data_IF_122949401316
#
_entry.id   IF_122949401316
#
_cell.length_a   1.000
_cell.length_b   1.000
_cell.length_c   1.000
_cell.angle_alpha   90.00
_cell.angle_beta   90.00
_cell.angle_gamma   90.00
#
_symmetry.space_group_name_H-M   'P 1'
#
loop_
_entity.id
_entity.type
_entity.pdbx_description
1 polymer ?
#
# COMPACT_ATOMS: atom_id res chain seq x y z
N UNK A 1 4.32 6.74 26.71
CA UNK A 1 5.04 6.00 25.56
C UNK A 1 3.93 5.55 25.10
N UNK A 2 3.57 5.66 23.93
CA UNK A 2 2.54 5.43 23.01
C UNK A 2 3.26 4.47 22.30
N UNK A 3 2.35 2.69 22.66
CA UNK A 3 2.43 1.65 22.19
C UNK A 3 2.94 1.70 20.74
N UNK A 4 3.77 0.99 19.46
CA UNK A 4 4.09 0.48 18.30
C UNK A 4 2.98 0.16 18.47
N UNK A 5 2.09 0.97 17.23
CA UNK A 5 0.92 0.58 16.28
C UNK A 5 1.35 -0.85 15.70
N UNK A 6 0.60 -1.99 16.01
CA UNK A 6 0.98 -3.35 15.22
C UNK A 6 0.07 -2.92 14.17
N UNK A 7 1.13 -3.15 12.88
CA UNK A 7 0.36 -3.12 11.62
C UNK A 7 0.01 -4.07 11.08
N UNK A 8 -1.66 -3.99 11.02
CA UNK A 8 -2.17 -5.47 10.77
C UNK A 8 -2.07 -5.47 8.99
N UNK A 9 -1.18 -5.65 8.64
CA UNK A 9 -1.16 -6.05 7.00
C UNK A 9 -2.14 -7.22 7.23
N UNK A 10 -3.30 -7.05 6.68
CA UNK A 10 -4.51 -7.72 6.92
C UNK A 10 -4.50 -8.28 5.16
N UNK A 11 -3.67 -8.78 4.70
CA UNK A 11 -3.43 -9.86 3.44
C UNK A 11 -2.98 -11.13 4.35
N UNK A 12 -3.55 -11.68 5.63
CA UNK A 12 -2.96 -12.95 6.28
C UNK A 12 -3.37 -13.71 5.43
N UNK A 13 -1.99 -14.59 4.63
CA UNK A 13 -2.39 -16.22 4.02
C UNK A 13 -2.81 -16.85 4.36
N UNK A 14 -3.96 -17.10 3.90
CA UNK A 14 -3.96 -18.45 5.02
C UNK A 14 -3.91 -19.54 3.96
N UNK A 15 -3.28 -20.97 4.92
CA UNK A 15 -3.16 -22.16 4.73
C UNK A 15 -4.35 -23.08 4.13
N UNK A 16 -4.28 -23.42 2.62
CA UNK A 16 -4.86 -24.15 1.56
C UNK A 16 -5.52 -25.48 2.62
N UNK A 17 -4.57 -26.01 3.56
CA UNK A 17 -5.29 -27.28 4.18
C UNK A 17 -6.08 -27.31 5.02
N UNK A 18 -5.46 -26.13 6.52
CA UNK A 18 -6.14 -25.96 7.46
C UNK A 18 -6.87 -24.73 7.17
N UNK A 19 -6.30 -23.81 6.93
CA UNK A 19 -7.17 -22.08 6.89
C UNK A 19 -6.40 -21.40 7.64
N UNK A 20 -5.64 -21.82 8.60
CA UNK A 20 -4.92 -20.98 9.48
C UNK A 20 -4.30 -20.36 8.83
N UNK A 21 -3.38 -19.02 9.50
CA UNK A 21 -2.69 -18.00 9.40
C UNK A 21 -1.19 -18.53 8.68
N UNK A 22 -1.25 -18.77 7.64
CA UNK A 22 0.41 -18.95 6.88
C UNK A 22 1.69 -18.14 6.64
N UNK A 23 2.10 -18.24 7.87
CA UNK A 23 3.55 -17.40 7.65
C UNK A 23 4.57 -17.70 6.53
N UNK A 24 4.63 -18.93 5.98
CA UNK A 24 5.85 -19.57 5.18
C UNK A 24 5.20 -19.48 3.48
N UNK A 25 5.34 -18.47 2.62
CA UNK A 25 5.33 -18.21 1.48
C UNK A 25 5.72 -19.42 0.79
N UNK A 26 5.11 -20.15 -0.52
CA UNK A 26 6.10 -21.26 -0.97
C UNK A 26 7.18 -20.34 -1.81
N UNK A 27 8.32 -20.79 -1.54
CA UNK A 27 9.89 -20.41 -2.22
C UNK A 27 9.67 -20.04 -3.32
N UNK A 28 9.17 -20.89 -4.18
CA UNK A 28 9.64 -20.69 -5.85
C UNK A 28 8.67 -19.90 -6.29
N UNK A 29 7.46 -19.90 -5.83
CA UNK A 29 5.96 -18.87 -6.49
C UNK A 29 5.84 -18.10 -5.99
N UNK A 30 5.72 -17.72 -4.41
CA UNK A 30 5.61 -16.69 -3.79
C UNK A 30 4.02 -16.47 -3.66
N UNK A 31 3.14 -17.09 -4.39
CA UNK A 31 1.49 -17.19 -4.42
C UNK A 31 0.50 -17.83 -3.33
N UNK A 32 0.91 -18.75 -2.63
CA UNK A 32 0.57 -19.56 -1.67
C UNK A 32 1.39 -19.38 -0.42
N UNK A 33 1.11 -19.90 0.77
CA UNK A 33 1.67 -19.99 1.76
C UNK A 33 1.13 -20.71 2.44
N UNK A 34 2.18 -21.58 3.68
CA UNK A 34 1.78 -22.55 4.86
C UNK A 34 1.65 -22.36 5.81
N UNK A 35 1.44 -23.15 6.82
CA UNK A 35 1.60 -22.32 8.49
C UNK A 35 2.78 -23.25 8.47
N UNK A 36 3.00 -24.29 7.87
CA UNK A 36 4.51 -25.11 7.78
C UNK A 36 4.77 -25.94 7.01
N UNK A 37 6.00 -26.80 6.58
CA UNK A 37 6.17 -27.38 5.91
C UNK A 37 5.29 -29.11 5.43
N UNK A 38 4.83 -29.36 6.34
CA UNK A 38 4.20 -30.58 6.40
C UNK A 38 2.78 -30.04 5.43
N UNK A 39 2.12 -29.03 5.48
CA UNK A 39 0.52 -29.06 4.49
C UNK A 39 1.31 -28.67 3.53
N UNK A 40 2.35 -28.11 3.46
CA UNK A 40 2.84 -27.61 2.18
C UNK A 40 3.58 -28.90 1.52
N UNK A 41 4.14 -30.17 1.90
CA UNK A 41 4.08 -31.38 1.14
C UNK A 41 2.96 -32.07 1.22
N UNK A 42 1.89 -31.67 1.72
CA UNK A 42 0.29 -32.50 1.71
C UNK A 42 -0.32 -31.78 0.35
N UNK A 43 -0.18 -30.54 0.48
CA UNK A 43 -0.86 -29.59 -0.48
C UNK A 43 0.25 -29.78 -2.02
N UNK A 44 1.74 -30.85 -2.16
CA UNK A 44 2.28 -30.54 -2.79
C UNK A 44 1.71 -30.88 -4.40
N UNK A 45 1.02 -31.97 -4.35
CA UNK A 45 0.75 -32.59 -5.54
C UNK A 45 -0.62 -32.04 -6.43
N UNK A 46 -1.63 -30.91 -5.65
CA UNK A 46 -2.63 -29.96 -6.29
C UNK A 46 -1.66 -28.98 -6.51
N UNK A 47 -0.69 -28.39 -5.46
CA UNK A 47 -0.06 -27.25 -5.78
C UNK A 47 1.12 -27.36 -7.18
N UNK A 48 1.86 -28.69 -7.31
CA UNK A 48 3.49 -28.15 -8.14
C UNK A 48 2.87 -28.23 -9.88
N UNK A 49 1.54 -28.55 -10.42
CA UNK A 49 1.07 -28.43 -11.62
C UNK A 49 0.62 -26.90 -12.01
N UNK A 50 0.86 -25.93 -11.04
CA UNK A 50 0.14 -24.81 -10.99
C UNK A 50 1.69 -23.59 -10.46
N UNK A 51 2.41 -24.55 -10.01
CA UNK A 51 3.42 -23.44 -8.93
C UNK A 51 4.72 -23.27 -10.42
N UNK A 52 4.04 -21.73 -10.80
CA UNK A 52 4.92 -21.11 -11.26
C UNK A 52 6.04 -20.69 -10.95
N UNK A 53 7.30 -20.86 -10.94
CA UNK A 53 8.22 -19.95 -10.12
C UNK A 53 9.02 -18.86 -10.70
N UNK A 54 8.86 -17.30 -10.25
CA UNK A 54 9.10 -16.43 -10.55
C UNK A 54 10.39 -16.36 -11.52
N UNK A 55 9.65 -15.24 -12.30
CA UNK A 55 10.00 -15.02 -13.79
C UNK A 55 11.53 -14.74 -13.50
N UNK A 56 12.03 -14.09 -12.04
CA UNK A 56 13.25 -13.70 -11.83
C UNK A 56 13.82 -14.18 -10.61
N UNK A 57 15.57 -13.98 -10.59
CA UNK A 57 15.85 -14.02 -9.28
C UNK A 57 16.66 -13.08 -8.93
N UNK A 58 17.13 -12.62 -7.55
CA UNK A 58 17.72 -11.63 -7.29
C UNK A 58 19.31 -12.17 -6.83
N UNK A 59 20.25 -11.68 -7.81
CA UNK A 59 21.45 -11.98 -7.89
C UNK A 59 22.42 -10.48 -7.21
N UNK A 60 23.85 -10.63 -6.95
CA UNK A 60 24.66 -9.14 -6.23
C UNK A 60 25.93 -9.52 -7.65
N UNK A 61 26.47 -8.30 -7.89
CA UNK A 61 27.50 -7.60 -8.59
C UNK A 61 28.32 -6.64 -8.34
N UNK A 62 30.09 -6.73 -8.16
CA UNK A 62 30.49 -5.48 -7.69
C UNK A 62 30.19 -4.17 -7.52
N UNK A 63 29.95 -4.28 -9.21
CA UNK A 63 29.38 -3.24 -9.88
C UNK A 63 27.68 -2.48 -10.07
N UNK A 64 27.17 -3.64 -9.56
CA UNK A 64 25.27 -3.25 -9.76
C UNK A 64 25.17 -2.73 -8.54
N UNK A 65 25.80 -3.54 -7.36
CA UNK A 65 24.83 -4.07 -6.18
C UNK A 65 23.63 -4.98 -6.44
N UNK A 66 23.03 -4.98 -5.76
CA UNK A 66 22.05 -6.25 -5.97
C UNK A 66 20.38 -5.88 -7.56
N UNK A 67 20.72 -6.96 -8.08
CA UNK A 67 19.88 -6.98 -9.16
C UNK A 67 18.71 -7.97 -9.52
N UNK A 68 17.93 -8.03 -10.50
CA UNK A 68 17.05 -8.94 -10.32
C UNK A 68 17.45 -9.50 -12.05
N UNK A 69 17.54 -10.79 -12.02
CA UNK A 69 17.80 -11.66 -13.45
C UNK A 69 16.76 -12.45 -13.82
N UNK A 70 16.48 -12.04 -15.07
CA UNK A 70 15.59 -13.05 -15.74
C UNK A 70 15.72 -14.76 -15.54
N UNK A 71 14.87 -15.67 -15.17
CA UNK A 71 14.91 -17.17 -14.81
C UNK A 71 14.65 -17.94 -16.66
N UNK A 72 13.91 -17.01 -17.12
CA UNK A 72 13.18 -17.82 -17.94
C UNK A 72 13.39 -16.76 -19.59
N UNK A 73 12.83 -17.09 -20.88
CA UNK A 73 12.53 -16.19 -22.06
C UNK A 73 11.15 -14.91 -21.61
N UNK A 74 11.58 -13.87 -21.86
CA UNK A 74 10.51 -13.25 -21.89
C UNK A 74 10.29 -12.42 -23.12
N UNK A 75 8.55 -12.68 -22.90
CA UNK A 75 7.98 -11.95 -24.61
C UNK A 75 7.42 -10.28 -23.97
N UNK A 76 7.27 -9.47 -24.65
CA UNK A 76 6.62 -8.66 -24.79
C UNK A 76 5.32 -8.64 -24.33
N UNK A 77 5.25 -8.54 -22.74
CA UNK A 77 4.10 -8.14 -22.56
C UNK A 77 3.91 -8.88 -21.25
N UNK A 78 4.75 -9.55 -20.99
CA UNK A 78 5.13 -10.76 -19.67
C UNK A 78 5.51 -9.98 -18.39
N UNK A 79 4.41 -10.22 -17.37
CA UNK A 79 4.28 -9.80 -16.12
C UNK A 79 5.32 -10.36 -14.92
N UNK A 80 6.81 -8.91 -14.69
CA UNK A 80 7.99 -9.69 -14.00
C UNK A 80 7.68 -9.85 -13.01
N UNK A 81 7.08 -8.47 -12.39
CA UNK A 81 7.15 -7.90 -10.71
C UNK A 81 5.86 -7.75 -10.25
N UNK A 82 4.86 -7.71 -9.59
CA UNK A 82 3.90 -7.10 -9.28
C UNK A 82 4.31 -6.49 -7.54
N UNK A 83 3.74 -5.75 -6.82
CA UNK A 83 4.07 -5.20 -4.90
C UNK A 83 2.81 -4.04 -5.49
N UNK A 84 3.18 -4.22 -3.89
CA UNK A 84 2.16 -3.06 -3.24
C UNK A 84 2.98 -1.85 -2.99
N UNK A 85 2.49 -0.60 -3.14
CA UNK A 85 3.57 0.25 -2.73
C UNK A 85 3.31 0.49 -0.82
N UNK A 86 4.44 0.70 -0.22
CA UNK A 86 4.39 0.70 0.76
C UNK A 86 3.93 1.69 1.75
N UNK A 87 4.14 2.88 0.81
CA UNK A 87 3.06 4.63 0.97
C UNK A 87 2.91 4.97 0.11
N UNK A 88 1.51 5.09 0.03
CA UNK A 88 0.87 6.48 -1.23
C UNK A 88 0.71 7.77 -0.38
N UNK A 89 0.54 8.66 -1.22
CA UNK A 89 0.80 10.22 -0.71
C UNK A 89 0.72 11.28 -2.07
N UNK A 90 0.23 12.17 -1.86
CA UNK A 90 0.22 13.49 -2.85
C UNK A 90 1.53 13.70 -2.86
N UNK A 91 2.02 13.90 -4.64
CA UNK A 91 3.33 14.57 -5.28
C UNK A 91 3.20 16.16 -4.69
N UNK A 92 4.61 16.62 -4.30
CA UNK A 92 4.55 17.41 -3.69
C UNK A 92 4.66 18.45 -4.55
N UNK A 93 5.37 18.30 -5.66
CA UNK A 93 5.53 19.39 -7.03
C UNK A 93 3.98 19.50 -8.21
N UNK A 94 3.62 20.89 -7.62
CA UNK A 94 2.79 21.15 -8.64
C UNK A 94 1.25 20.10 -9.11
N UNK A 95 0.90 19.32 -8.58
CA UNK A 95 0.06 18.36 -8.70
C UNK A 95 -1.28 19.42 -8.40
N UNK A 96 -2.64 19.19 -9.12
CA UNK A 96 -4.00 19.43 -9.02
C UNK A 96 -3.91 19.35 -7.12
N UNK A 97 -4.73 19.85 -6.55
CA UNK A 97 -5.18 19.59 -5.44
C UNK A 97 -6.10 18.05 -5.92
N UNK A 98 -5.41 17.08 -4.43
CA UNK A 98 -6.17 15.92 -4.66
C UNK A 98 -7.02 15.39 -2.92
N UNK A 99 -7.90 14.45 -3.58
CA UNK A 99 -8.50 14.03 -2.41
C UNK A 99 -7.30 13.20 -1.58
N UNK A 100 -7.68 13.42 0.08
CA UNK A 100 -6.83 12.50 0.64
C UNK A 100 -6.89 11.28 1.14
N UNK A 101 -8.07 10.87 0.96
CA UNK A 101 -8.72 9.81 1.05
C UNK A 101 -8.74 8.74 -0.25
N UNK A 102 -8.69 9.25 -1.27
CA UNK A 102 -8.73 8.69 -2.93
C UNK A 102 -7.87 9.03 -3.53
N UNK A 103 -7.41 9.59 -3.52
CA UNK A 103 -6.32 10.59 -4.40
C UNK A 103 -6.80 11.19 -5.76
N UNK A 104 -8.35 11.36 -5.84
CA UNK A 104 -8.99 11.93 -6.97
C UNK A 104 -8.37 13.11 -6.75
N UNK A 105 -8.41 13.75 -8.16
CA UNK A 105 -8.40 15.42 -8.30
C UNK A 105 -9.54 16.10 -7.37
N UNK A 106 -9.32 17.02 -7.38
CA UNK A 106 -10.47 18.25 -6.75
C UNK A 106 -10.56 19.06 -7.66
N UNK A 107 -11.14 20.12 -7.52
CA UNK A 107 -11.33 21.13 -8.67
C UNK A 107 -10.28 22.31 -7.82
N UNK A 108 -9.46 23.40 -8.39
CA UNK A 108 -8.52 23.75 -8.30
C UNK A 108 -8.86 24.83 -7.58
N UNK A 109 -10.45 25.38 -7.45
CA UNK A 109 -10.53 26.09 -6.71
C UNK A 109 -11.70 25.17 -5.31
N UNK A 110 -10.82 25.31 -4.44
CA UNK A 110 -10.40 24.71 -3.22
C UNK A 110 -11.82 25.11 -2.08
N UNK A 111 -12.50 26.23 -2.51
CA UNK A 111 -13.85 26.55 -1.84
C UNK A 111 -14.92 26.22 -1.89
N UNK A 112 -14.66 25.05 -3.38
CA UNK A 112 -16.03 24.82 -4.32
C UNK A 112 -15.98 23.24 -3.89
N UNK A 113 -14.72 22.69 -2.85
CA UNK A 113 -14.46 21.21 -2.83
C UNK A 113 -15.61 21.06 -1.35
N UNK A 114 -16.07 19.90 -1.07
CA UNK A 114 -16.81 19.69 0.05
C UNK A 114 -15.66 19.71 1.01
N UNK A 115 -15.21 19.85 2.50
CA UNK A 115 -14.33 19.30 3.35
C UNK A 115 -14.54 18.34 4.51
N UNK A 116 -13.73 17.98 5.01
CA UNK A 116 -13.42 16.36 5.69
C UNK A 116 -14.06 16.76 7.03
N UNK A 117 -15.51 16.44 7.40
CA UNK A 117 -15.69 16.42 8.63
C UNK A 117 -15.13 16.93 9.83
N UNK A 118 -14.42 16.19 9.82
CA UNK A 118 -13.32 16.20 11.04
C UNK A 118 -11.96 16.83 11.32
N UNK A 119 -11.49 17.38 10.18
CA UNK A 119 -10.29 18.06 9.90
C UNK A 119 -10.59 19.03 9.03
N UNK A 120 -11.54 19.33 8.71
CA UNK A 120 -11.95 20.58 7.24
C UNK A 120 -10.76 20.51 5.87
N UNK A 121 -10.25 19.50 5.59
CA UNK A 121 -9.11 19.50 4.23
C UNK A 121 -10.00 19.12 3.63
N UNK A 122 -9.86 19.71 2.14
CA UNK A 122 -10.32 19.50 1.06
C UNK A 122 -10.65 17.96 0.58
N UNK A 123 -11.76 17.14 0.11
CA UNK A 123 -11.81 16.18 0.22
C UNK A 123 -13.14 15.84 -1.19
N UNK A 124 -12.76 14.96 -2.03
CA UNK A 124 -13.89 14.88 -3.06
C UNK A 124 -15.64 14.23 -2.85
N UNK A 125 -15.63 14.59 -1.66
CA UNK A 125 -17.11 13.94 -1.27
C UNK A 125 -16.89 13.71 0.19
N UNK A 126 -17.55 14.28 1.29
CA UNK A 126 -17.83 14.22 2.68
C UNK A 126 -18.30 12.85 2.92
N UNK A 127 -18.45 11.85 2.21
CA UNK A 127 -18.45 10.39 2.15
C UNK A 127 -17.53 9.34 1.28
N UNK A 128 -16.34 9.92 1.07
CA UNK A 128 -15.27 9.23 0.51
C UNK A 128 -14.87 8.38 1.71
N UNK A 129 -14.78 7.04 1.25
CA UNK A 129 -14.72 5.69 1.85
C UNK A 129 -12.92 5.81 2.15
N UNK A 130 -12.50 6.50 1.93
CA UNK A 130 -10.56 6.93 2.37
C UNK A 130 -11.15 7.98 3.44
N UNK A 131 -11.90 8.42 3.69
CA UNK A 131 -11.84 9.52 4.66
C UNK A 131 -11.60 8.54 6.25
N UNK A 132 -12.08 7.04 6.16
CA UNK A 132 -12.05 6.48 7.21
C UNK A 132 -11.30 4.70 6.94
N UNK A 133 -10.45 5.01 6.05
CA UNK A 133 -9.17 4.02 5.44
C UNK A 133 -7.86 4.34 6.36
N UNK A 134 -7.56 3.12 7.09
CA UNK A 134 -6.29 3.43 8.09
C UNK A 134 -4.91 3.46 6.87
N UNK A 135 -5.27 3.29 5.39
CA UNK A 135 -3.73 3.14 4.83
C UNK A 135 -3.72 4.91 3.88
N UNK A 136 -4.78 5.52 4.31
CA UNK A 136 -4.82 7.21 3.42
C UNK A 136 -5.56 7.82 4.59
N UNK A 137 -6.32 8.41 4.18
CA UNK A 137 -6.57 9.98 5.21
C UNK A 137 -6.81 9.93 7.04
N UNK A 138 -7.32 8.78 7.20
CA UNK A 138 -7.69 8.18 8.64
C UNK A 138 -6.51 8.47 9.39
N UNK A 139 -5.32 8.08 9.66
CA UNK A 139 -3.82 8.32 10.56
C UNK A 139 -4.02 10.27 10.35
N UNK A 140 -3.57 10.72 9.46
CA UNK A 140 -3.45 12.00 9.40
C UNK A 140 -4.85 12.76 9.47
N UNK A 141 -5.94 12.40 9.55
CA UNK A 141 -6.77 13.31 9.96
C UNK A 141 -6.89 13.06 11.37
N UNK A 142 -6.36 12.61 12.24
CA UNK A 142 -6.16 12.97 13.31
C UNK A 142 -5.33 14.02 14.30
N UNK A 143 -4.24 14.35 13.08
CA UNK A 143 -3.34 15.45 13.40
C UNK A 143 -3.40 16.61 12.83
N UNK A 144 -4.20 16.36 11.55
CA UNK A 144 -4.82 17.69 10.84
C UNK A 144 -5.69 18.47 11.40
N UNK A 145 -6.48 17.41 12.26
CA UNK A 145 -7.44 18.32 12.93
C UNK A 145 -7.02 19.42 13.98
N UNK A 146 -5.73 19.27 14.78
CA UNK A 146 -5.11 19.83 15.40
C UNK A 146 -4.62 21.27 15.24
N UNK A 147 -4.60 21.33 13.36
CA UNK A 147 -4.37 22.59 12.88
C UNK A 147 -5.51 23.32 12.29
N UNK A 148 -6.41 23.28 12.59
CA UNK A 148 -7.71 23.81 11.84
C UNK A 148 -7.71 25.27 11.97
N UNK A 149 -7.11 25.62 13.17
CA UNK A 149 -7.43 27.34 13.34
C UNK A 149 -6.28 27.80 12.30
N UNK A 150 -5.16 27.71 11.79
CA UNK A 150 -4.32 27.88 10.93
C UNK A 150 -4.91 27.58 9.69
N UNK A 151 -5.55 26.39 9.54
CA UNK A 151 -6.43 26.10 7.90
C UNK A 151 -7.23 27.10 7.75
N UNK A 152 -8.29 27.65 8.47
CA UNK A 152 -8.94 28.48 8.14
C UNK A 152 -8.53 29.97 7.98
N UNK A 153 -7.66 30.05 8.71
CA UNK A 153 -6.85 31.53 8.62
C UNK A 153 -5.95 32.00 7.55
N UNK A 154 -5.53 30.83 6.86
CA UNK A 154 -4.60 31.27 6.14
C UNK A 154 -4.44 30.19 4.75
N UNK A 155 -5.65 29.21 4.86
CA UNK A 155 -5.82 28.33 3.76
C UNK A 155 -4.51 27.33 2.83
N UNK A 156 -3.70 27.14 4.14
CA UNK A 156 -2.27 26.87 3.85
C UNK A 156 -2.56 25.64 3.87
N UNK A 157 -2.57 24.86 3.30
CA UNK A 157 -2.85 23.18 2.75
C UNK A 157 -1.54 22.47 2.41
N UNK A 158 -0.46 21.91 3.50
CA UNK A 158 0.54 21.66 3.45
C UNK A 158 0.14 20.08 3.16
N UNK A 159 0.39 20.29 1.72
CA UNK A 159 0.33 18.86 0.72
C UNK A 159 1.47 18.02 1.22
N UNK A 160 2.87 18.77 1.33
CA UNK A 160 4.27 18.52 1.25
C UNK A 160 4.04 17.49 2.52
N UNK A 161 3.14 17.95 3.81
CA UNK A 161 3.49 17.00 4.86
C UNK A 161 2.79 16.08 5.07
N UNK A 162 2.08 15.27 3.97
CA UNK A 162 1.63 14.84 3.95
C UNK A 162 1.64 12.89 3.79
N UNK A 163 3.06 12.87 3.23
CA UNK A 163 3.15 11.71 3.15
C UNK A 163 4.01 11.03 3.92
N UNK A 164 4.49 12.18 4.97
CA UNK A 164 5.49 11.93 6.39
C UNK A 164 4.54 11.30 7.13
N UNK A 165 3.04 11.62 7.24
CA UNK A 165 2.05 11.05 8.39
C UNK A 165 1.66 10.03 8.04
N UNK A 166 2.05 8.89 7.13
CA UNK A 166 1.42 7.91 6.33
C UNK A 166 2.61 6.29 6.89
N UNK A 167 3.59 7.12 7.27
CA UNK A 167 5.37 6.21 7.22
C UNK A 167 4.79 6.15 9.14
#
# INVERSE_FOLDING_TARGET
>A
MPSIIELEDDDQLKCPICGDVAPHKCSACKKVAYCGKQHQKEHWMLHKPKCKKLPYEIKSSPILGRYLQSTTDLQPGDPILRDNPLIVGPKITMAEPICLGCHKGLNPNLAENPRCPRCLWPVCSTRCSGLTDAHTHAPECAILKLGIEALLTFNDLKYEAILPLRC
#
